data_IF_662590683271
#
_entry.id   IF_662590683271
#
_cell.length_a   1.000
_cell.length_b   1.000
_cell.length_c   1.000
_cell.angle_alpha   90.00
_cell.angle_beta   90.00
_cell.angle_gamma   90.00
#
_symmetry.space_group_name_H-M   'P 1'
#
loop_
_entity.id
_entity.type
_entity.pdbx_description
1 polymer ?
#
# COMPACT_ATOMS: atom_id res chain seq x y z
N UNK A 1 -27.24 2.93 -39.92
CA UNK A 1 -27.18 1.94 -39.25
C UNK A 1 -26.07 2.44 -38.40
N UNK A 2 -26.42 2.83 -36.81
CA UNK A 2 -25.33 2.83 -35.59
C UNK A 2 -25.41 1.89 -34.81
N UNK A 3 -24.38 0.78 -34.85
CA UNK A 3 -24.40 -0.28 -33.57
C UNK A 3 -23.47 0.14 -32.44
N UNK A 4 -24.83 0.78 -31.51
CA UNK A 4 -24.15 1.49 -29.70
C UNK A 4 -24.00 -0.15 -29.38
N UNK A 5 -22.64 -0.40 -29.22
CA UNK A 5 -22.24 -1.96 -28.53
C UNK A 5 -22.20 -1.11 -27.24
N UNK A 6 -23.29 -1.45 -26.26
CA UNK A 6 -23.23 -1.52 -25.19
C UNK A 6 -21.91 -2.06 -24.42
N UNK A 7 -20.91 -1.86 -23.78
CA UNK A 7 -19.42 -2.79 -23.36
C UNK A 7 -20.21 -2.78 -21.83
N UNK A 8 -20.40 -4.69 -22.23
CA UNK A 8 -20.90 -5.27 -20.81
C UNK A 8 -19.91 -4.66 -19.89
N UNK A 9 -20.66 -4.26 -18.35
CA UNK A 9 -19.89 -4.34 -17.47
C UNK A 9 -19.22 -5.41 -16.80
N UNK A 10 -18.01 -5.16 -16.72
CA UNK A 10 -17.44 -7.04 -16.54
C UNK A 10 -17.42 -7.18 -15.26
N UNK A 11 -17.83 -8.54 -15.40
CA UNK A 11 -18.20 -9.64 -14.19
C UNK A 11 -17.60 -8.57 -12.53
N UNK A 12 -18.61 -8.80 -11.33
CA UNK A 12 -17.50 -7.82 -10.33
C UNK A 12 -17.05 -9.70 -10.09
N UNK A 13 -16.32 -9.71 -9.11
CA UNK A 13 -15.60 -11.04 -8.39
C UNK A 13 -16.81 -11.47 -7.74
N UNK A 14 -16.69 -12.93 -7.41
CA UNK A 14 -18.40 -13.44 -6.87
C UNK A 14 -17.74 -13.24 -5.53
N UNK A 15 -18.84 -13.23 -4.35
CA UNK A 15 -18.79 -11.94 -3.04
C UNK A 15 -17.83 -13.43 -2.28
N UNK A 16 -16.53 -12.61 -2.01
CA UNK A 16 -15.68 -13.35 -1.56
C UNK A 16 -15.36 -13.63 0.23
N UNK A 17 -15.75 -13.28 0.68
CA UNK A 17 -16.49 -13.00 1.65
C UNK A 17 -14.96 -11.97 2.31
N UNK A 18 -14.03 -11.48 1.88
CA UNK A 18 -13.25 -10.50 2.63
C UNK A 18 -14.03 -9.06 2.81
N UNK A 19 -13.55 -9.14 4.27
CA UNK A 19 -14.08 -7.61 4.94
C UNK A 19 -13.39 -6.41 3.59
N UNK A 20 -14.27 -5.19 4.03
CA UNK A 20 -14.35 -3.94 3.23
C UNK A 20 -14.34 -3.15 4.29
N UNK A 21 -13.13 -2.42 4.43
CA UNK A 21 -13.27 -0.65 4.98
C UNK A 21 -13.61 0.46 4.38
N UNK A 22 -14.14 1.81 4.49
CA UNK A 22 -13.70 2.52 3.69
C UNK A 22 -12.90 3.26 3.91
N UNK A 23 -12.26 3.87 2.85
CA UNK A 23 -10.42 4.55 2.90
C UNK A 23 -10.68 5.66 3.31
N UNK A 24 -10.35 5.91 4.56
CA UNK A 24 -10.25 7.31 4.79
C UNK A 24 -11.45 8.11 4.41
N UNK A 25 -11.24 9.28 4.28
CA UNK A 25 -12.86 10.85 4.06
C UNK A 25 -12.75 9.98 2.56
N UNK A 26 -12.15 9.34 1.75
CA UNK A 26 -12.44 9.18 0.31
C UNK A 26 -13.73 8.13 -0.15
N UNK A 27 -14.58 7.86 1.32
CA UNK A 27 -15.87 7.06 0.66
C UNK A 27 -15.81 5.45 -0.09
N UNK A 28 -14.76 5.52 -0.42
CA UNK A 28 -14.31 4.30 -1.01
C UNK A 28 -14.44 2.90 -0.28
N UNK A 29 -15.04 2.08 -0.48
CA UNK A 29 -15.14 0.71 0.19
C UNK A 29 -13.65 -0.44 -0.89
N UNK A 30 -12.97 -0.80 0.79
CA UNK A 30 -11.47 -1.39 -0.43
C UNK A 30 -11.38 -2.83 0.50
N UNK A 31 -11.33 -3.77 -0.05
CA UNK A 31 -10.46 -4.83 0.76
C UNK A 31 -9.83 -4.50 1.64
N UNK A 32 -9.47 -5.38 2.51
CA UNK A 32 -9.09 -4.95 4.32
C UNK A 32 -7.39 -5.73 3.89
N UNK A 33 -7.47 -6.50 2.66
CA UNK A 33 -5.92 -7.13 2.57
C UNK A 33 -5.85 -6.37 1.26
N UNK A 34 -4.43 -6.59 0.43
CA UNK A 34 -3.86 -6.09 -1.12
C UNK A 34 -3.37 -7.24 -1.48
N UNK A 35 -3.20 -7.30 -2.61
CA UNK A 35 -1.30 -7.43 -3.14
C UNK A 35 -0.74 -6.32 -3.50
N UNK A 36 0.64 -6.64 -2.84
CA UNK A 36 2.04 -5.29 -2.69
C UNK A 36 2.50 -5.90 -4.33
N UNK A 37 3.09 -5.17 -5.33
CA UNK A 37 3.60 -5.08 -6.08
C UNK A 37 5.59 -5.24 -6.04
N UNK A 38 5.72 -4.93 -4.74
CA UNK A 38 7.32 -4.95 -4.33
C UNK A 38 7.77 -6.57 -4.85
N UNK A 39 7.05 -7.61 -4.68
CA UNK A 39 7.54 -8.96 -4.75
C UNK A 39 6.81 -9.63 -5.97
N UNK A 40 6.73 -8.57 -6.47
CA UNK A 40 6.40 -9.81 -8.45
C UNK A 40 7.67 -9.41 -8.96
N UNK A 41 8.92 -9.53 -8.71
CA UNK A 41 10.10 -10.00 -9.07
C UNK A 41 10.60 -11.44 -8.84
N UNK A 42 9.37 -12.03 -7.90
CA UNK A 42 10.18 -13.19 -7.25
C UNK A 42 9.15 -14.14 -8.24
N UNK A 43 8.67 -13.84 -9.37
CA UNK A 43 7.84 -14.78 -10.14
C UNK A 43 9.22 -14.57 -11.71
N UNK A 44 9.14 -15.68 -12.13
CA UNK A 44 10.27 -16.23 -13.68
C UNK A 44 10.17 -14.88 -14.36
N UNK A 45 9.01 -14.30 -14.39
CA UNK A 45 8.83 -13.07 -15.87
C UNK A 45 7.41 -12.41 -15.58
N UNK A 46 7.33 -11.66 -16.41
CA UNK A 46 5.86 -11.03 -16.28
C UNK A 46 4.66 -11.29 -16.80
N UNK A 47 4.67 -12.32 -17.42
CA UNK A 47 3.60 -12.97 -17.58
C UNK A 47 3.23 -14.15 -16.71
N UNK A 48 3.43 -14.62 -15.73
CA UNK A 48 3.06 -15.71 -14.70
C UNK A 48 3.02 -14.16 -13.46
N UNK A 49 3.66 -13.25 -13.45
CA UNK A 49 3.47 -12.44 -12.25
C UNK A 49 2.15 -11.82 -12.77
N UNK A 50 1.70 -11.35 -13.72
CA UNK A 50 -0.06 -10.72 -14.61
C UNK A 50 -0.91 -12.19 -14.21
N UNK A 51 -0.79 -12.84 -14.32
CA UNK A 51 -1.53 -14.44 -13.85
C UNK A 51 -2.04 -14.50 -12.55
N UNK A 52 -0.66 -14.36 -11.70
CA UNK A 52 -0.64 -14.28 -10.22
C UNK A 52 -2.05 -13.02 -9.51
N UNK A 53 -1.64 -11.76 -10.37
CA UNK A 53 -2.00 -10.67 -10.29
C UNK A 53 -3.73 -10.54 -10.53
N UNK A 54 -4.12 -11.19 -11.91
CA UNK A 54 -5.52 -11.64 -12.18
C UNK A 54 -6.04 -12.97 -11.16
N UNK A 55 -4.93 -13.80 -10.58
CA UNK A 55 -5.80 -14.96 -9.42
C UNK A 55 -5.93 -14.11 -7.85
N UNK A 56 -5.37 -13.58 -7.88
CA UNK A 56 -6.03 -12.93 -6.89
C UNK A 56 -6.92 -11.52 -6.81
N UNK A 57 -7.01 -11.10 -7.91
CA UNK A 57 -9.14 -10.34 -8.24
C UNK A 57 -9.75 -11.58 -8.05
N UNK A 58 -9.45 -12.73 -8.59
CA UNK A 58 -11.03 -13.79 -9.23
C UNK A 58 -11.12 -14.17 -7.71
N UNK A 59 -9.77 -14.23 -6.51
CA UNK A 59 -10.23 -14.77 -5.63
C UNK A 59 -10.73 -13.25 -4.56
N UNK A 60 -10.91 -12.38 -4.98
CA UNK A 60 -11.71 -10.93 -4.29
C UNK A 60 -10.74 -9.97 -3.76
N UNK A 61 -9.80 -10.20 -3.78
CA UNK A 61 -8.83 -8.92 -3.36
C UNK A 61 -9.20 -7.54 -4.41
N UNK A 62 -9.84 -6.30 -4.21
CA UNK A 62 -9.95 -5.71 -5.29
C UNK A 62 -8.89 -4.20 -5.03
N UNK A 63 -8.02 -4.32 -3.79
CA UNK A 63 -6.56 -3.55 -3.61
C UNK A 63 -5.40 -3.58 -4.24
N UNK A 64 -5.09 -3.18 -5.11
CA UNK A 64 -3.65 -3.49 -5.60
C UNK A 64 -2.65 -2.34 -5.80
N UNK A 65 -1.73 -2.69 -4.80
CA UNK A 65 -0.25 -1.74 -4.65
C UNK A 65 0.92 -1.62 -5.52
N UNK A 66 1.19 -1.11 -6.26
CA UNK A 66 2.25 -0.70 -7.47
C UNK A 66 3.21 0.51 -6.98
N UNK A 67 4.09 0.42 -8.04
CA UNK A 67 5.14 1.61 -8.04
C UNK A 67 5.92 1.43 -9.47
N UNK A 68 6.16 2.36 -9.90
CA UNK A 68 7.62 2.33 -11.30
C UNK A 68 8.88 1.86 -11.13
N UNK A 69 9.09 2.09 -9.73
CA UNK A 69 10.22 1.59 -9.27
C UNK A 69 10.40 0.14 -9.38
N UNK A 70 9.18 -0.45 -8.63
CA UNK A 70 9.26 -2.04 -8.33
C UNK A 70 9.92 -2.50 -9.73
N UNK A 71 10.32 -3.71 -9.49
CA UNK A 71 11.23 -4.76 -10.73
C UNK A 71 11.30 -4.23 -12.18
N UNK A 72 11.92 -2.26 -12.06
CA UNK A 72 12.61 -1.44 -13.11
C UNK A 72 11.11 -1.59 -14.30
N UNK A 73 9.70 -1.35 -13.50
CA UNK A 73 9.11 -0.76 -14.69
C UNK A 73 7.81 -2.35 -14.85
N UNK A 74 8.59 -3.65 -14.37
CA UNK A 74 8.00 -4.49 -14.87
C UNK A 74 6.71 -5.21 -13.82
N UNK A 75 6.88 -4.89 -12.56
CA UNK A 75 5.54 -4.86 -11.44
C UNK A 75 4.27 -3.89 -12.35
N UNK A 76 4.89 -3.03 -13.10
CA UNK A 76 3.62 -2.16 -13.68
C UNK A 76 2.55 -2.86 -14.56
N UNK A 77 4.09 -2.95 -15.40
CA UNK A 77 3.31 -4.32 -16.82
C UNK A 77 2.88 -5.32 -16.32
N UNK A 78 3.27 -6.35 -15.16
CA UNK A 78 2.42 -7.18 -15.04
C UNK A 78 0.75 -6.90 -14.14
N UNK A 79 0.65 -5.67 -13.52
CA UNK A 79 -0.53 -5.03 -13.55
C UNK A 79 -1.33 -4.80 -14.40
N UNK A 80 -0.70 -4.40 -15.44
CA UNK A 80 -1.63 -3.02 -16.54
C UNK A 80 -2.17 -4.80 -16.95
N UNK A 81 -1.49 -6.03 -17.99
CA UNK A 81 -1.91 -7.37 -17.95
C UNK A 81 -2.88 -7.76 -17.26
N UNK A 82 -2.34 -7.94 -16.31
CA UNK A 82 -3.21 -8.85 -14.91
C UNK A 82 -5.15 -8.01 -14.49
N UNK A 83 -4.59 -6.58 -14.71
CA UNK A 83 -6.01 -5.63 -14.14
C UNK A 83 -7.20 -5.64 -16.08
N UNK A 84 -6.39 -6.22 -16.68
CA UNK A 84 -6.91 -6.00 -17.93
C UNK A 84 -8.23 -6.40 -18.29
N UNK A 85 -9.70 -5.76 -18.51
CA UNK A 85 -10.87 -5.76 -19.02
C UNK A 85 -11.86 -5.73 -16.82
N UNK A 86 -10.91 -5.47 -16.01
CA UNK A 86 -11.03 -5.15 -14.74
C UNK A 86 -10.85 -4.25 -14.18
N UNK A 87 -10.16 -3.37 -14.77
CA UNK A 87 -9.78 -1.92 -13.92
C UNK A 87 -10.77 -1.14 -13.18
N UNK A 88 -11.99 -1.33 -13.69
CA UNK A 88 -13.01 -0.21 -13.37
C UNK A 88 -13.57 -1.13 -11.71
N UNK A 89 -13.10 -2.24 -11.70
CA UNK A 89 -13.70 -3.08 -10.41
C UNK A 89 -12.43 -2.91 -9.41
N UNK A 90 -11.61 -2.60 -9.39
CA UNK A 90 -10.04 -2.59 -8.40
C UNK A 90 -9.61 -0.64 -8.08
N UNK A 91 -9.21 -0.78 -6.98
CA UNK A 91 -8.64 0.17 -6.41
C UNK A 91 -7.03 0.13 -6.78
N UNK A 92 -6.15 0.42 -7.91
CA UNK A 92 -5.02 0.46 -8.20
C UNK A 92 -4.13 1.81 -7.50
N UNK A 93 -2.76 1.43 -7.48
CA UNK A 93 -2.44 3.05 -6.84
C UNK A 93 -1.00 2.22 -7.22
N UNK A 94 -0.24 3.72 -7.81
CA UNK A 94 1.60 3.42 -8.31
C UNK A 94 1.76 5.04 -7.73
N UNK A 95 3.27 4.74 -7.64
CA UNK A 95 4.27 5.44 -6.78
C UNK A 95 5.21 6.05 -8.00
N UNK A 96 5.77 7.65 -7.22
CA UNK A 96 6.66 8.05 -8.12
C UNK A 96 8.31 8.51 -7.27
N UNK A 97 9.48 8.35 -7.49
CA UNK A 97 10.10 8.65 -6.62
C UNK A 97 10.61 9.94 -6.80
N UNK A 98 10.83 11.21 -8.12
CA UNK A 98 10.87 12.32 -8.24
C UNK A 98 10.12 13.25 -7.74
N UNK A 99 10.87 14.21 -7.29
CA UNK A 99 10.86 15.24 -6.28
C UNK A 99 10.34 17.12 -7.17
N UNK A 100 10.43 16.60 -8.57
CA UNK A 100 9.98 18.11 -9.28
C UNK A 100 8.74 17.66 -9.92
N UNK A 101 8.19 18.67 -10.13
CA UNK A 101 6.67 18.77 -10.85
C UNK A 101 7.14 18.43 -12.32
N UNK A 102 7.94 18.95 -13.24
CA UNK A 102 7.91 18.27 -14.55
C UNK A 102 8.78 16.32 -14.98
N UNK A 103 9.44 16.43 -13.69
CA UNK A 103 9.93 14.64 -13.81
C UNK A 103 8.94 13.82 -13.16
N UNK A 104 7.97 14.48 -12.04
CA UNK A 104 7.12 13.11 -11.68
C UNK A 104 5.62 13.16 -12.99
N UNK A 105 5.18 14.45 -13.77
CA UNK A 105 4.33 14.49 -14.84
C UNK A 105 4.92 13.47 -15.37
N UNK A 106 5.91 13.77 -16.07
CA UNK A 106 6.62 12.67 -17.27
C UNK A 106 6.56 11.48 -16.64
N UNK A 107 7.34 10.56 -15.26
CA UNK A 107 6.89 8.90 -14.73
C UNK A 107 5.11 9.19 -14.57
N UNK A 108 4.37 9.83 -14.00
CA UNK A 108 2.72 9.64 -14.20
C UNK A 108 2.17 9.16 -15.89
N UNK A 109 2.55 10.07 -16.80
CA UNK A 109 2.60 9.26 -18.20
C UNK A 109 3.35 7.60 -18.62
N UNK A 110 4.46 7.72 -18.35
CA UNK A 110 4.59 6.76 -18.61
C UNK A 110 4.15 5.42 -17.38
N UNK A 111 3.88 5.91 -16.52
CA UNK A 111 3.15 4.58 -15.18
C UNK A 111 1.85 4.33 -15.96
N UNK A 112 0.78 5.44 -16.48
CA UNK A 112 -0.29 5.23 -16.78
C UNK A 112 0.01 4.04 -18.38
N UNK A 113 0.78 4.58 -19.18
CA UNK A 113 1.18 3.72 -20.46
C UNK A 113 1.17 2.23 -20.19
N UNK A 114 1.90 1.90 -19.27
CA UNK A 114 2.51 0.58 -18.67
C UNK A 114 1.43 0.00 -18.04
N UNK A 115 0.70 0.67 -17.45
CA UNK A 115 -0.65 0.01 -16.30
C UNK A 115 -1.89 -0.15 -17.52
N UNK A 116 -1.23 0.59 -18.51
CA UNK A 116 -2.59 0.10 -19.56
C UNK A 116 -4.25 0.60 -19.15
N UNK A 117 -4.06 1.63 -18.49
CA UNK A 117 -5.59 2.64 -17.83
C UNK A 117 -5.33 3.83 -17.79
N UNK A 118 -6.48 5.07 -17.56
CA UNK A 118 -6.24 6.39 -18.12
C UNK A 118 -6.01 6.81 -16.66
N UNK A 119 -5.60 6.39 -15.42
CA UNK A 119 -6.07 6.75 -14.06
C UNK A 119 -5.54 5.77 -13.23
N UNK A 120 -5.58 6.04 -11.94
CA UNK A 120 -4.63 5.46 -10.56
C UNK A 120 -6.08 5.63 -10.01
N UNK A 121 -6.19 5.07 -8.81
CA UNK A 121 -6.94 5.66 -7.90
C UNK A 121 -6.23 6.44 -6.95
N UNK A 122 -4.89 5.84 -6.47
CA UNK A 122 -4.30 6.44 -5.38
C UNK A 122 -2.78 6.72 -6.20
N UNK A 123 -2.23 8.28 -6.83
CA UNK A 123 -1.02 8.39 -7.36
C UNK A 123 0.03 8.87 -5.62
N UNK A 124 1.01 8.10 -5.02
CA UNK A 124 1.92 8.50 -4.07
C UNK A 124 3.36 8.96 -4.45
N UNK A 125 3.44 9.83 -3.51
CA UNK A 125 5.08 10.20 -3.19
C UNK A 125 6.05 8.74 -2.61
N UNK A 126 6.55 8.49 -3.32
CA UNK A 126 7.41 7.14 -3.04
C UNK A 126 8.04 7.85 -2.23
N UNK A 127 8.33 7.02 -1.14
CA UNK A 127 9.80 7.12 0.21
C UNK A 127 10.25 8.19 0.50
N UNK A 128 9.35 9.09 0.90
CA UNK A 128 10.18 10.04 1.40
C UNK A 128 10.87 9.70 2.61
N UNK A 129 11.89 10.71 3.36
CA UNK A 129 12.74 10.28 4.03
C UNK A 129 13.53 11.44 4.82
N UNK A 130 12.91 12.72 4.06
CA UNK A 130 14.00 13.46 4.97
C UNK A 130 13.43 15.00 4.87
N UNK A 131 13.58 16.01 5.89
CA UNK A 131 12.81 17.40 5.93
C UNK A 131 13.14 17.81 4.56
N UNK A 132 14.35 18.24 4.03
CA UNK A 132 14.54 18.46 2.40
C UNK A 132 13.92 18.22 1.32
N UNK A 133 13.54 17.24 1.03
CA UNK A 133 12.30 16.11 0.37
C UNK A 133 10.97 16.69 0.92
N UNK A 134 10.72 17.14 1.79
CA UNK A 134 9.57 17.71 2.02
C UNK A 134 9.81 19.29 1.65
N UNK A 135 10.72 19.82 1.82
CA UNK A 135 10.37 21.40 1.54
C UNK A 135 10.51 21.58 -0.08
N UNK A 136 11.47 20.68 -0.78
CA UNK A 136 11.16 20.16 -2.22
C UNK A 136 10.30 19.67 -2.77
N UNK A 137 9.29 19.35 -2.46
CA UNK A 137 8.02 18.54 -2.45
C UNK A 137 6.76 19.66 -2.86
N UNK A 138 7.16 20.59 -1.32
CA UNK A 138 6.43 21.16 -0.99
C UNK A 138 6.26 22.75 -1.71
N UNK A 139 8.04 22.98 -2.67
CA UNK A 139 7.81 24.18 -3.01
C UNK A 139 7.13 24.23 -4.50
N UNK A 140 7.09 25.30 -4.60
CA UNK A 140 6.82 26.10 -6.31
C UNK A 140 7.89 25.18 -7.21
N UNK A 141 7.76 24.82 -8.32
CA UNK A 141 7.94 23.76 -8.96
C UNK A 141 7.95 22.21 -8.44
N UNK A 142 7.64 22.21 -6.90
CA UNK A 142 7.84 21.03 -6.86
C UNK A 142 6.81 20.09 -6.77
N UNK A 143 7.41 18.69 -6.80
CA UNK A 143 6.18 17.39 -7.38
C UNK A 143 4.72 17.57 -6.78
N UNK A 144 4.19 18.43 -5.67
CA UNK A 144 2.98 18.82 -5.25
C UNK A 144 2.14 19.37 -6.46
N UNK A 145 2.04 20.38 -6.75
CA UNK A 145 1.76 21.18 -8.30
C UNK A 145 1.13 19.79 -9.41
N UNK A 146 2.47 19.10 -9.72
CA UNK A 146 1.61 17.93 -10.28
C UNK A 146 1.10 17.47 -10.29
N UNK A 147 0.91 16.46 -8.73
CA UNK A 147 -0.25 15.95 -8.18
C UNK A 147 -1.40 16.43 -8.11
N UNK A 148 -1.78 17.44 -8.07
CA UNK A 148 -2.65 18.29 -7.72
C UNK A 148 -3.26 18.86 -9.19
N UNK A 149 -2.76 18.83 -10.03
CA UNK A 149 -2.78 18.95 -11.17
C UNK A 149 -3.70 17.58 -11.77
N UNK A 150 -2.92 16.30 -11.76
CA UNK A 150 -2.80 15.06 -11.86
C UNK A 150 -4.34 15.11 -11.47
N UNK A 151 -4.35 14.72 -10.12
CA UNK A 151 -5.92 14.68 -9.21
C UNK A 151 -7.25 15.52 -10.06
N UNK A 152 -6.71 17.34 -10.40
CA UNK A 152 -7.63 18.06 -11.46
C UNK A 152 -8.26 17.20 -12.72
N UNK A 153 -6.96 17.07 -13.67
CA UNK A 153 -7.20 16.34 -14.82
C UNK A 153 -7.50 14.45 -14.60
N UNK A 154 -8.22 13.94 -13.45
CA UNK A 154 -8.71 12.86 -13.27
C UNK A 154 -7.74 11.39 -13.70
N UNK A 155 -6.31 12.31 -13.99
CA UNK A 155 -5.16 11.12 -14.21
C UNK A 155 -5.49 10.02 -12.47
N UNK A 156 -5.45 11.09 -11.35
CA UNK A 156 -5.73 9.94 -10.26
C UNK A 156 -6.93 10.23 -9.24
N UNK A 157 -7.58 9.53 -8.91
CA UNK A 157 -8.47 10.14 -7.88
C UNK A 157 -8.08 10.72 -6.48
N UNK A 158 -7.49 10.17 -5.91
CA UNK A 158 -6.83 10.81 -4.92
C UNK A 158 -5.10 10.17 -4.95
N UNK A 159 -4.52 11.01 -3.90
CA UNK A 159 -2.74 12.00 -3.83
C UNK A 159 -2.60 11.02 -1.97
N UNK A 160 -1.74 11.10 -2.43
CA UNK A 160 -0.89 10.84 -0.84
C UNK A 160 0.67 9.98 -1.07
N UNK A 161 1.37 9.52 0.09
CA UNK A 161 2.42 9.72 -0.09
C UNK A 161 2.99 8.20 0.60
N UNK A 162 4.38 7.92 0.75
CA UNK A 162 4.87 6.16 1.33
C UNK A 162 6.50 6.78 1.84
N UNK A 163 6.60 6.13 3.20
CA UNK A 163 7.76 6.50 3.50
C UNK A 163 7.80 5.06 4.87
N UNK A 164 9.13 4.95 4.86
CA UNK A 164 9.38 3.49 6.01
C UNK A 164 10.76 3.80 6.92
N UNK A 165 10.69 5.10 6.64
CA UNK A 165 12.57 4.89 7.21
C UNK A 165 12.58 5.84 8.31
N UNK A 166 11.45 7.03 8.22
CA UNK A 166 11.58 7.93 9.84
C UNK A 166 10.05 8.19 10.38
N UNK A 167 10.03 7.77 11.27
CA UNK A 167 8.20 8.37 11.46
C UNK A 167 8.25 9.51 12.13
N UNK A 168 9.25 10.58 12.32
CA UNK A 168 8.82 11.71 12.72
C UNK A 168 8.99 12.54 11.37
N UNK A 169 9.68 12.46 10.34
CA UNK A 169 9.62 12.85 9.28
C UNK A 169 8.16 12.73 8.46
N UNK A 170 7.30 11.44 8.62
CA UNK A 170 6.01 10.95 8.34
C UNK A 170 4.98 11.72 8.61
N UNK A 171 5.31 11.99 10.09
CA UNK A 171 4.31 13.16 10.56
C UNK A 171 4.47 14.14 10.83
N UNK A 172 5.42 14.98 9.97
CA UNK A 172 6.03 16.08 9.60
C UNK A 172 5.08 16.30 8.25
N UNK A 173 5.44 15.39 7.48
CA UNK A 173 4.69 15.21 5.96
C UNK A 173 3.49 15.38 6.27
N UNK A 174 2.36 14.56 6.89
CA UNK A 174 1.44 14.63 7.08
C UNK A 174 0.39 16.04 7.76
N UNK A 175 1.68 16.82 8.46
CA UNK A 175 1.04 17.87 8.91
C UNK A 175 1.16 19.30 8.13
N UNK A 176 2.11 19.42 6.87
CA UNK A 176 2.83 20.13 6.00
C UNK A 176 1.68 20.20 5.13
N UNK A 177 0.64 19.32 5.01
CA UNK A 177 -0.20 19.48 3.71
C UNK A 177 -1.80 18.91 4.40
N UNK A 178 -2.40 19.53 4.31
CA UNK A 178 -3.75 19.16 4.95
C UNK A 178 -4.70 18.51 3.42
N UNK A 179 -4.51 18.27 2.71
CA UNK A 179 -5.35 17.69 1.24
C UNK A 179 -4.78 16.28 1.39
N UNK A 180 -3.83 15.47 2.32
CA UNK A 180 -3.38 14.08 1.82
C UNK A 180 -4.80 13.32 1.69
N UNK A 181 -4.90 12.75 1.08
CA UNK A 181 -6.06 11.19 1.13
C UNK A 181 -5.68 10.19 1.14
N UNK A 182 -4.26 9.57 1.04
CA UNK A 182 -3.90 8.68 1.93
C UNK A 182 -2.25 8.78 2.27
N UNK A 183 -1.52 7.76 3.46
CA UNK A 183 -0.55 7.20 3.95
C UNK A 183 0.10 5.98 3.91
N UNK A 184 0.88 5.84 3.45
CA UNK A 184 1.63 3.93 3.47
C UNK A 184 2.63 4.29 4.29
N UNK A 185 2.63 3.15 5.48
CA UNK A 185 3.52 3.26 6.83
C UNK A 185 4.22 1.75 6.91
N UNK A 186 5.26 1.30 7.20
CA UNK A 186 5.45 0.07 7.80
C UNK A 186 4.45 0.17 9.00
N UNK A 187 3.30 -1.01 9.26
CA UNK A 187 2.75 -1.61 10.61
C UNK A 187 3.07 -2.67 10.92
N UNK A 188 3.33 -3.64 11.96
CA UNK A 188 3.93 -4.46 12.12
C UNK A 188 3.99 -4.59 13.95
N UNK A 189 3.74 -6.22 14.41
CA UNK A 189 3.75 -6.38 15.61
C UNK A 189 5.12 -6.18 16.48
N UNK A 190 6.14 -5.91 16.03
CA UNK A 190 7.28 -5.15 16.61
C UNK A 190 7.80 -3.73 16.34
N UNK A 191 6.96 -2.30 15.74
CA UNK A 191 6.94 -1.54 15.04
C UNK A 191 7.16 -0.98 16.27
N UNK A 192 6.66 -1.40 17.65
CA UNK A 192 6.39 -0.19 18.86
C UNK A 192 7.92 0.24 19.49
N UNK A 193 8.90 -0.76 19.11
CA UNK A 193 9.86 -1.12 20.05
C UNK A 193 11.20 0.03 19.34
N UNK A 194 10.99 0.26 18.11
CA UNK A 194 12.12 1.20 17.80
C UNK A 194 11.37 1.82 16.50
N UNK A 195 11.72 3.26 16.08
CA UNK A 195 11.02 4.52 15.27
C UNK A 195 9.99 4.05 15.34
N UNK A 196 8.82 3.99 15.90
CA UNK A 196 7.84 3.72 15.98
C UNK A 196 6.73 4.75 14.64
N UNK A 197 6.10 3.95 14.02
CA UNK A 197 4.52 4.79 13.38
C UNK A 197 3.65 4.10 13.66
N UNK A 198 3.66 3.37 14.65
CA UNK A 198 2.47 3.00 15.00
C UNK A 198 2.52 4.36 16.72
N UNK A 199 2.89 4.61 17.18
CA UNK A 199 2.93 5.81 18.21
C UNK A 199 3.21 7.41 17.37
N UNK A 200 4.04 7.36 16.00
CA UNK A 200 4.27 8.70 16.24
C UNK A 200 3.19 9.42 14.75
N UNK A 201 3.18 8.06 13.61
CA UNK A 201 2.11 9.09 12.55
C UNK A 201 1.33 8.65 12.12
N UNK A 202 0.69 7.14 12.75
CA UNK A 202 -0.52 6.46 12.79
C UNK A 202 -1.49 7.45 13.37
N UNK A 203 -1.27 7.99 14.86
CA UNK A 203 -2.34 8.84 15.60
C UNK A 203 -2.53 10.52 14.72
N UNK A 204 -1.72 10.75 14.03
CA UNK A 204 -1.68 11.78 13.04
C UNK A 204 -2.71 11.65 11.57
N UNK A 205 -2.35 10.35 11.15
CA UNK A 205 -3.31 10.33 9.52
C UNK A 205 -4.38 9.71 10.46
N UNK A 206 -4.97 9.28 11.45
CA UNK A 206 -6.10 9.02 11.84
C UNK A 206 -6.79 10.21 11.92
N UNK A 207 -6.02 10.97 13.32
CA UNK A 207 -6.82 12.47 13.40
C UNK A 207 -7.17 13.13 12.39
N UNK A 208 -6.57 12.88 10.87
CA UNK A 208 -7.04 14.12 9.87
C UNK A 208 -7.60 13.17 8.75
N UNK A 209 -7.85 11.96 9.60
CA UNK A 209 -9.14 10.86 8.69
C UNK A 209 -8.48 10.25 7.09
N UNK A 210 -7.39 10.45 7.17
CA UNK A 210 -5.97 10.02 6.24
C UNK A 210 -6.47 8.64 5.81
N UNK A 211 -6.46 7.62 4.42
CA UNK A 211 -6.89 6.57 4.45
C UNK A 211 -5.04 6.04 4.63
N UNK A 212 -5.10 4.97 5.56
CA UNK A 212 -3.52 4.10 6.15
C UNK A 212 -3.12 2.77 5.10
N UNK A 213 -2.94 3.26 4.70
CA UNK A 213 -2.39 1.23 3.98
C UNK A 213 -0.85 1.30 4.79
N UNK A 214 -1.15 -0.49 5.64
CA UNK A 214 -0.05 -0.90 6.14
C UNK A 214 0.86 -2.05 5.42
N UNK A 215 2.15 -1.69 5.40
CA UNK A 215 3.19 -2.46 4.67
C UNK A 215 3.87 -3.33 5.64
N UNK A 216 4.95 -4.03 5.45
CA UNK A 216 5.98 -4.90 6.35
C UNK A 216 5.18 -5.40 7.27
N UNK A 217 4.05 -5.73 7.43
CA UNK A 217 3.38 -7.31 7.82
C UNK A 217 4.02 -7.73 8.80
N UNK A 218 4.71 -8.67 7.85
CA UNK A 218 5.44 -9.72 8.11
C UNK A 218 7.17 -9.18 8.70
N UNK A 219 7.26 -8.26 8.54
CA UNK A 219 8.81 -7.78 8.93
C UNK A 219 10.02 -8.59 7.83
N UNK A 220 8.86 -8.74 6.55
CA UNK A 220 10.61 -9.41 5.68
C UNK A 220 10.36 -10.73 6.55
N UNK A 221 9.02 -11.66 6.76
CA UNK A 221 9.65 -12.82 7.50
C UNK A 221 10.20 -12.76 8.76
N UNK A 222 11.02 -11.80 9.27
CA UNK A 222 11.52 -11.98 10.60
C UNK A 222 10.49 -12.55 11.77
N UNK A 223 9.07 -11.84 11.60
CA UNK A 223 8.25 -12.31 12.97
C UNK A 223 7.77 -13.50 12.52
N UNK A 224 7.91 -14.37 11.75
CA UNK A 224 7.61 -15.08 11.42
C UNK A 224 8.12 -16.53 12.40
N UNK A 225 9.40 -16.23 12.94
CA UNK A 225 10.07 -16.77 13.85
C UNK A 225 9.42 -17.37 15.44
N UNK A 226 8.86 -16.11 15.82
CA UNK A 226 7.98 -15.65 17.12
C UNK A 226 6.46 -15.81 16.65
N UNK A 227 5.76 -15.73 15.64
CA UNK A 227 4.14 -15.25 15.16
C UNK A 227 4.17 -16.18 14.05
N UNK A 228 2.61 -16.69 14.11
CA UNK A 228 2.16 -17.26 12.67
C UNK A 228 1.64 -15.93 11.94
N UNK A 229 1.78 -16.52 10.88
CA UNK A 229 1.16 -15.54 9.50
C UNK A 229 -0.28 -14.59 9.90
N UNK A 230 -1.35 -16.00 10.71
CA UNK A 230 -2.49 -14.84 11.51
C UNK A 230 -2.03 -14.00 12.36
N UNK A 231 -1.70 -14.38 13.16
CA UNK A 231 -1.22 -13.62 14.47
C UNK A 231 -0.77 -12.10 13.87
N UNK A 232 0.69 -12.26 12.90
CA UNK A 232 0.76 -10.83 12.17
C UNK A 232 -0.07 -9.88 11.65
N UNK A 233 -0.76 -10.96 10.36
CA UNK A 233 -1.88 -10.18 9.82
C UNK A 233 -3.43 -9.60 10.54
N UNK A 234 -3.70 -10.23 11.62
CA UNK A 234 -4.43 -9.98 12.51
C UNK A 234 -3.96 -8.70 13.26
N UNK A 235 -2.99 -8.93 13.71
CA UNK A 235 -2.20 -7.68 15.15
C UNK A 235 -2.12 -6.30 13.89
N UNK A 236 -1.94 -6.04 12.47
CA UNK A 236 -1.85 -5.14 11.71
C UNK A 236 -3.29 -5.13 11.31
N UNK A 237 -4.76 -6.03 10.69
CA UNK A 237 -5.55 -5.17 10.67
C UNK A 237 -6.30 -4.84 12.25
N UNK A 238 -6.21 -5.34 13.27
CA UNK A 238 -6.31 -4.77 14.20
C UNK A 238 -6.36 -2.99 14.70
N UNK A 239 -4.83 -2.51 13.96
CA UNK A 239 -4.90 -1.08 14.17
C UNK A 239 -5.70 -0.48 13.22
N UNK A 240 -5.79 0.78 13.61
CA UNK A 240 -7.14 1.70 13.06
C UNK A 240 -6.46 1.91 11.45
N UNK A 241 -5.78 0.67 10.68
CA UNK A 241 -6.01 0.94 9.20
C UNK A 241 -6.98 0.33 8.15
N UNK A 242 -6.95 0.72 7.40
CA UNK A 242 -7.93 0.84 6.02
C UNK A 242 -7.29 -0.74 5.44
N UNK A 243 -6.03 -0.64 5.11
CA UNK A 243 -5.84 -2.08 4.52
C UNK A 243 -4.36 -2.63 4.71
N UNK A 244 -4.24 -3.62 5.12
CA UNK A 244 -2.62 -4.37 4.87
C UNK A 244 -2.55 -4.80 3.32
N UNK A 245 -1.28 -4.20 3.24
CA UNK A 245 -0.87 -4.96 1.75
C UNK A 245 0.14 -6.03 1.96
N UNK A 246 0.38 -7.36 1.78
CA UNK A 246 0.64 -7.94 1.33
C UNK A 246 1.60 -8.52 0.37
N UNK A 247 2.94 -8.27 0.65
CA UNK A 247 3.85 -8.30 -0.61
C UNK A 247 3.78 -10.47 -1.25
N UNK A 248 3.04 -10.91 -0.77
CA UNK A 248 2.79 -12.43 -1.67
C UNK A 248 3.96 -12.42 -2.77
N UNK A 249 4.88 -13.12 -2.35
CA UNK A 249 5.54 -13.84 -3.42
C UNK A 249 5.15 -15.15 -4.53
N UNK A 250 3.83 -15.60 -3.55
CA UNK A 250 3.43 -17.47 -4.61
C UNK A 250 1.79 -16.71 -4.19
N UNK A 251 1.29 -17.66 -5.18
CA UNK A 251 -0.26 -17.62 -4.80
C UNK A 251 -0.86 -18.42 -3.29
N UNK A 252 0.16 -19.41 -3.07
CA UNK A 252 -0.49 -19.88 -1.76
C UNK A 252 -0.51 -19.06 -0.48
N UNK A 253 0.58 -18.19 -0.44
CA UNK A 253 0.94 -17.20 0.60
C UNK A 253 -0.36 -15.67 0.43
N UNK A 254 -0.63 -15.54 -0.72
CA UNK A 254 -2.13 -14.65 -0.79
C UNK A 254 -3.20 -15.54 -0.87
N UNK A 255 -3.53 -16.85 -0.85
CA UNK A 255 -4.38 -17.31 -0.20
C UNK A 255 -5.01 -17.52 1.23
N UNK A 256 -3.28 -17.83 1.90
CA UNK A 256 -3.54 -17.72 2.95
C UNK A 256 -3.96 -16.41 3.74
N UNK A 257 -3.62 -15.73 3.08
CA UNK A 257 -3.65 -14.11 3.68
C UNK A 257 -4.90 -13.43 3.42
N UNK A 258 -5.47 -14.37 2.75
CA UNK A 258 -7.27 -13.78 2.09
C UNK A 258 -7.73 -14.57 3.15
N UNK A 259 -7.52 -16.31 3.46
CA UNK A 259 -8.46 -17.03 4.59
C UNK A 259 -8.06 -15.96 6.10
N UNK A 260 -6.70 -15.75 6.39
CA UNK A 260 -6.83 -14.81 7.44
C UNK A 260 -7.81 -13.29 7.61
N UNK A 261 -8.21 -12.64 6.35
CA UNK A 261 -8.78 -11.61 6.63
C UNK A 261 -10.46 -12.39 5.96
N UNK A 262 -10.67 -12.95 5.67
CA UNK A 262 -12.26 -13.77 5.70
C UNK A 262 -12.99 -14.19 7.04
N UNK A 263 -11.53 -14.64 7.54
CA UNK A 263 -11.89 -14.86 8.84
C UNK A 263 -11.28 -13.94 10.73
N UNK A 264 -11.14 -12.60 10.21
CA UNK A 264 -10.73 -11.85 10.81
C UNK A 264 -11.53 -10.90 11.84
N UNK A 265 -11.65 -11.25 13.01
CA UNK A 265 -11.83 -10.66 14.49
C UNK A 265 -10.57 -10.03 14.68
N UNK A 266 -10.73 -8.67 15.30
CA UNK A 266 -9.73 -7.78 15.80
C UNK A 266 -9.57 -8.75 17.38
N UNK A 267 -8.45 -8.33 17.74
CA UNK A 267 -7.61 -8.79 19.01
C UNK A 267 -8.02 -7.47 20.08
N UNK A 268 -8.26 -8.31 21.29
CA UNK A 268 -8.34 -7.13 22.34
C UNK A 268 -6.90 -6.42 23.01
N UNK A 269 -7.61 -5.65 23.76
CA UNK A 269 -5.76 -4.37 24.33
C UNK A 269 -4.84 -5.65 24.56
N UNK A 270 -5.66 -6.74 25.46
CA UNK A 270 -4.73 -7.44 26.33
C UNK A 270 -3.97 -8.97 25.14
N UNK A 271 -4.93 -9.21 24.05
CA UNK A 271 -4.00 -9.91 23.06
C UNK A 271 -2.95 -9.22 22.19
N UNK A 272 -2.99 -7.64 21.94
CA UNK A 272 -2.13 -6.59 21.29
C UNK A 272 -0.59 -6.71 21.65
N UNK A 273 -1.11 -6.62 23.35
CA UNK A 273 0.12 -6.33 24.32
C UNK A 273 0.97 -7.75 24.47
N UNK A 274 -0.16 -9.16 24.25
CA UNK A 274 0.56 -10.44 24.49
C UNK A 274 1.22 -10.68 22.85
N UNK A 275 0.91 -10.16 21.64
CA UNK A 275 1.59 -10.22 20.37
C UNK A 275 2.51 -9.53 20.21
N UNK A 276 2.38 -8.46 20.81
CA UNK A 276 3.66 -7.11 20.65
C UNK A 276 4.66 -7.80 21.40
N UNK A 277 4.83 -8.32 22.65
CA UNK A 277 5.73 -8.75 23.69
C UNK A 277 6.52 -10.14 22.85
N UNK A 278 5.67 -10.96 22.16
CA UNK A 278 6.24 -11.89 21.88
C UNK A 278 7.09 -12.01 20.35
N UNK A 279 6.62 -10.96 19.90
CA UNK A 279 7.00 -10.41 18.61
C UNK A 279 8.43 -9.58 18.74
N UNK A 280 8.61 -9.07 20.10
CA UNK A 280 10.30 -8.77 20.02
C UNK A 280 10.79 -9.45 20.94
N UNK A 281 10.76 -10.35 22.05
CA UNK A 281 10.96 -11.58 22.62
C UNK A 281 11.83 -12.62 21.72
N UNK A 282 11.00 -13.48 20.87
CA UNK A 282 10.99 -14.21 19.59
C UNK A 282 11.95 -14.18 19.14
N UNK A 283 12.87 -13.00 18.54
CA UNK A 283 13.65 -12.22 18.08
C UNK A 283 15.15 -12.86 18.56
N UNK A 284 15.03 -13.72 19.47
CA UNK A 284 16.59 -13.28 20.43
C UNK A 284 16.95 -11.81 21.03
N UNK A 285 18.02 -11.74 20.87
CA UNK A 285 18.34 -10.18 20.80
C UNK A 285 17.62 -9.14 19.82
N UNK A 286 16.53 -8.28 20.30
CA UNK A 286 15.76 -7.91 19.23
C UNK A 286 16.70 -6.33 19.64
N UNK A 287 17.45 -6.26 18.00
CA UNK A 287 17.67 -4.76 17.92
C UNK A 287 17.58 -4.48 16.68
N UNK A 288 16.21 -3.48 17.74
CA UNK A 288 15.78 -2.54 16.51
C UNK A 288 16.29 -2.24 15.05
N UNK A 289 17.25 -1.69 14.83
CA UNK A 289 17.79 -1.33 13.60
C UNK A 289 18.41 -2.57 12.94
N UNK A 290 18.72 -3.75 13.00
CA UNK A 290 18.93 -4.75 12.36
C UNK A 290 17.62 -5.52 12.08
N UNK A 291 16.51 -5.73 12.84
CA UNK A 291 15.69 -6.04 12.80
C UNK A 291 14.50 -5.17 11.70
N UNK A 292 14.89 -3.65 11.44
CA UNK A 292 13.97 -3.23 10.72
C UNK A 292 14.81 -1.93 10.54
N UNK A 293 15.75 -2.79 9.55
CA UNK A 293 17.16 -1.41 9.11
C UNK A 293 17.17 -0.51 7.72
N UNK A 294 15.36 -0.57 7.43
CA UNK A 294 15.05 0.75 6.59
C UNK A 294 14.70 1.63 7.20
N UNK A 295 14.39 1.14 8.85
CA UNK A 295 14.08 2.95 9.58
C UNK A 295 15.43 3.21 10.24
N UNK A 296 15.42 4.38 10.14
CA UNK A 296 16.55 5.51 10.36
C UNK A 296 16.18 6.57 10.82
N UNK A 297 16.68 7.46 12.01
CA UNK A 297 16.29 9.07 12.46
C UNK A 297 16.92 9.57 11.01
N UNK A 298 16.02 10.79 10.85
CA UNK A 298 16.30 11.92 10.12
C UNK A 298 17.18 12.85 10.35
#
# INVERSE_FOLDING_TARGET
MGLTGASARPPKPKSSGIPTRVYGKTGVKVSIVAQGGARMDLHPDVAEAAAHVRRVYDLGVTYFDCARSYWGGKSEEAYGIGLQGVRKNVFLTTKTTKRTRQEVELELEASLGTLKTDYVDIWQMHDVRTQEEIDRILSPGGAMEAFEAAKKAGKCRFIGFTGHFDPVTHAALLRAYDKWDSVLMPLHAADHAYLSFENTALPVAVEKGIGVQAIKVFCKAFLLRALSSRECLTYTLSLPVQVAICGAGTQGQMEDNIRVAQSFKPFSPDELAEVRKRAVAGQGVYTGPTLEYWKKPA
#
